data_IF_819877938510
#
_entry.id   IF_819877938510
#
_cell.length_a   1.000
_cell.length_b   1.000
_cell.length_c   1.000
_cell.angle_alpha   90.00
_cell.angle_beta   90.00
_cell.angle_gamma   90.00
#
_symmetry.space_group_name_H-M   'P 1'
#
loop_
_entity.id
_entity.type
_entity.pdbx_description
1 polymer ?
#
# COMPACT_ATOMS: atom_id res chain seq x y z
N UNK A 1 32.53 -14.11 -1.83
CA UNK A 1 31.70 -14.62 -1.65
C UNK A 1 30.16 -14.00 -2.46
N UNK A 2 29.08 -14.43 -3.54
CA UNK A 2 28.25 -13.46 -3.38
C UNK A 2 26.46 -13.16 -2.60
N UNK A 3 26.33 -11.68 -2.71
CA UNK A 3 25.54 -11.57 -1.29
C UNK A 3 24.29 -11.95 -1.62
N UNK A 4 23.58 -12.57 -1.25
CA UNK A 4 22.05 -13.17 -1.11
C UNK A 4 20.86 -12.21 -0.45
N UNK A 5 19.41 -12.35 -0.58
CA UNK A 5 18.32 -11.81 -0.60
C UNK A 5 17.58 -12.93 0.75
N UNK A 6 17.25 -12.52 1.98
CA UNK A 6 16.71 -13.46 2.94
C UNK A 6 16.26 -12.72 3.66
N UNK A 7 14.91 -13.31 4.03
CA UNK A 7 14.31 -12.56 5.60
C UNK A 7 15.04 -12.91 6.37
N UNK A 8 15.83 -11.98 6.92
CA UNK A 8 16.90 -12.62 8.35
C UNK A 8 16.14 -12.88 9.57
N UNK A 9 16.53 -14.04 10.49
CA UNK A 9 16.08 -14.57 11.04
C UNK A 9 15.10 -15.72 11.45
N UNK A 10 14.81 -15.65 9.64
CA UNK A 10 13.59 -16.93 9.75
C UNK A 10 14.51 -17.77 8.72
N UNK A 11 13.23 -19.03 8.64
CA UNK A 11 13.80 -20.37 8.01
C UNK A 11 13.58 -20.25 6.46
N UNK A 12 13.21 -18.80 6.22
CA UNK A 12 12.92 -18.54 4.79
C UNK A 12 14.29 -18.94 3.78
N UNK A 13 13.76 -19.38 2.27
CA UNK A 13 14.98 -19.34 1.42
C UNK A 13 15.76 -18.22 0.99
N UNK A 14 16.55 -18.81 0.38
CA UNK A 14 17.48 -17.50 0.05
C UNK A 14 17.90 -17.71 -1.47
N UNK A 15 17.53 -16.18 -2.08
CA UNK A 15 17.75 -16.22 -3.46
C UNK A 15 18.93 -15.15 -3.74
N UNK A 16 19.94 -15.24 -4.69
CA UNK A 16 21.08 -14.90 -5.40
C UNK A 16 20.64 -13.70 -5.34
N UNK A 17 21.46 -12.37 -4.78
CA UNK A 17 21.30 -10.61 -5.04
C UNK A 17 21.47 -10.00 -6.53
N UNK A 18 22.20 -11.33 -7.31
CA UNK A 18 22.46 -11.02 -8.89
C UNK A 18 21.06 -11.41 -9.63
N UNK A 19 20.49 -12.86 -9.22
CA UNK A 19 19.33 -12.67 -9.77
C UNK A 19 18.02 -11.94 -9.73
N UNK A 20 18.15 -11.35 -8.44
CA UNK A 20 17.62 -9.87 -8.16
C UNK A 20 17.37 -8.96 -8.94
N UNK A 21 18.78 -8.80 -9.23
CA UNK A 21 19.49 -7.99 -9.75
C UNK A 21 18.99 -7.69 -11.08
N UNK A 22 19.06 -8.78 -12.26
CA UNK A 22 18.43 -9.33 -13.37
C UNK A 22 17.36 -9.22 -14.01
N UNK A 23 16.42 -9.85 -12.69
CA UNK A 23 14.76 -9.33 -12.49
C UNK A 23 14.50 -7.61 -12.69
N UNK A 24 14.59 -7.17 -11.64
CA UNK A 24 14.55 -6.03 -11.98
C UNK A 24 15.09 -5.18 -13.11
N UNK A 25 16.44 -5.29 -13.87
CA UNK A 25 16.46 -5.10 -15.18
C UNK A 25 15.63 -5.62 -16.26
N UNK A 26 15.37 -6.46 -15.91
CA UNK A 26 14.54 -7.30 -17.46
C UNK A 26 12.96 -6.71 -17.17
N UNK A 27 12.43 -6.23 -16.03
CA UNK A 27 11.68 -5.60 -15.64
C UNK A 27 11.43 -4.20 -16.23
N UNK A 28 12.69 -2.98 -16.30
CA UNK A 28 12.39 -1.87 -16.59
C UNK A 28 13.03 -1.76 -18.44
N UNK A 29 12.99 -3.24 -19.03
CA UNK A 29 13.28 -3.01 -20.28
C UNK A 29 11.75 -3.21 -20.98
N UNK A 30 11.28 -4.10 -19.93
CA UNK A 30 10.02 -4.45 -20.20
C UNK A 30 8.91 -3.36 -20.47
N UNK A 31 9.04 -2.41 -19.25
CA UNK A 31 7.89 -1.50 -18.95
C UNK A 31 8.94 0.05 -19.62
N UNK A 32 10.09 0.21 -19.86
CA UNK A 32 10.53 0.89 -20.97
C UNK A 32 9.30 0.86 -22.61
N UNK A 33 9.68 -0.54 -22.73
CA UNK A 33 9.09 -0.90 -24.05
C UNK A 33 7.54 -0.66 -24.21
N UNK A 34 7.05 -0.85 -23.17
CA UNK A 34 5.78 -0.78 -22.95
C UNK A 34 5.14 0.50 -23.20
N UNK A 35 5.83 1.37 -22.10
CA UNK A 35 5.72 3.20 -22.58
C UNK A 35 5.86 3.40 -23.95
N UNK A 36 6.91 3.28 -24.26
CA UNK A 36 7.44 3.81 -25.48
C UNK A 36 6.28 3.34 -26.66
N UNK A 37 5.13 2.52 -26.59
CA UNK A 37 4.23 1.94 -27.64
C UNK A 37 3.40 2.53 -27.22
N UNK A 38 3.43 3.56 -25.70
CA UNK A 38 1.93 3.41 -25.64
C UNK A 38 1.88 5.33 -25.87
N UNK A 39 3.15 6.00 -26.16
CA UNK A 39 3.32 7.18 -26.04
C UNK A 39 3.58 7.61 -24.32
N UNK A 40 3.85 6.76 -23.34
CA UNK A 40 4.52 7.53 -22.04
C UNK A 40 5.64 7.26 -21.79
N UNK A 41 5.86 7.58 -20.56
CA UNK A 41 7.65 7.82 -19.68
C UNK A 41 7.56 6.56 -19.33
N UNK A 42 8.56 5.89 -19.62
CA UNK A 42 8.48 5.18 -18.15
C UNK A 42 8.96 5.51 -17.26
N UNK A 43 8.63 4.48 -16.24
CA UNK A 43 8.32 5.25 -14.42
C UNK A 43 9.51 4.56 -13.71
N UNK A 44 10.13 5.35 -12.91
CA UNK A 44 11.75 4.97 -12.15
C UNK A 44 11.26 3.96 -10.95
N UNK A 45 11.86 2.81 -10.85
CA UNK A 45 12.32 1.95 -9.91
C UNK A 45 12.70 2.41 -8.53
N UNK A 46 12.42 2.53 -7.40
CA UNK A 46 12.97 3.09 -6.06
C UNK A 46 13.39 1.03 -5.41
N UNK A 47 14.75 0.95 -5.17
CA UNK A 47 15.17 -0.23 -4.97
C UNK A 47 15.38 0.04 -3.04
N UNK A 48 14.70 -0.38 -1.97
CA UNK A 48 14.73 -0.43 -0.91
C UNK A 48 15.65 -1.34 -0.39
N UNK A 49 16.89 -1.03 -0.05
CA UNK A 49 18.23 -1.31 0.48
C UNK A 49 18.15 -1.88 1.70
N UNK A 50 17.78 -3.09 2.52
CA UNK A 50 18.20 -3.26 3.94
C UNK A 50 19.58 -3.92 3.26
N UNK A 51 20.64 -3.54 4.01
CA UNK A 51 21.49 -4.03 3.71
C UNK A 51 22.62 -4.94 5.16
N UNK A 52 22.52 -5.88 5.04
CA UNK A 52 23.62 -6.36 6.47
C UNK A 52 24.84 -7.49 6.08
N UNK A 53 25.51 -6.57 5.04
CA UNK A 53 26.33 -7.63 4.43
C UNK A 53 27.64 -6.35 5.36
N UNK A 54 29.06 -7.41 5.52
CA UNK A 54 30.73 -6.77 5.65
C UNK A 54 30.58 -6.26 4.65
N UNK A 55 31.41 -4.95 4.81
CA UNK A 55 32.47 -4.58 4.02
C UNK A 55 32.10 -5.12 2.35
N UNK A 56 33.08 -6.16 2.82
CA UNK A 56 33.27 -6.78 1.63
C UNK A 56 31.91 -7.29 0.93
N UNK A 57 31.05 -7.90 1.35
CA UNK A 57 30.09 -7.70 0.82
C UNK A 57 29.03 -6.83 0.49
N UNK A 58 29.29 -5.32 1.07
CA UNK A 58 28.74 -4.02 0.57
C UNK A 58 29.19 -3.92 -0.76
N UNK A 59 30.44 -4.00 -1.38
CA UNK A 59 31.38 -3.87 -2.04
C UNK A 59 31.13 -4.97 -3.42
N UNK A 60 30.32 -5.71 -3.07
CA UNK A 60 30.18 -6.87 -3.88
C UNK A 60 28.88 -6.46 -4.42
N UNK A 61 27.77 -6.31 -3.60
CA UNK A 61 26.23 -5.42 -4.08
C UNK A 61 26.36 -4.56 -4.76
N UNK A 62 27.56 -3.21 -4.93
CA UNK A 62 27.64 -2.48 -5.62
C UNK A 62 28.06 -2.81 -7.10
N UNK A 63 29.27 -3.93 -7.27
CA UNK A 63 29.94 -4.42 -8.29
C UNK A 63 28.76 -4.87 -9.17
N UNK A 64 27.83 -6.09 -8.77
CA UNK A 64 26.44 -6.45 -8.79
C UNK A 64 25.46 -5.70 -9.91
N UNK A 65 25.55 -4.25 -8.94
CA UNK A 65 24.18 -3.36 -9.41
C UNK A 65 24.93 -2.66 -10.76
N UNK A 66 26.23 -2.61 -10.64
CA UNK A 66 26.69 -1.94 -11.88
C UNK A 66 27.24 -2.31 -12.98
N UNK A 67 27.48 -4.17 -12.91
CA UNK A 67 27.54 -4.78 -13.76
C UNK A 67 25.99 -5.29 -14.72
N UNK A 68 24.85 -5.24 -13.74
CA UNK A 68 24.06 -5.85 -14.04
C UNK A 68 22.79 -4.71 -14.47
N UNK A 69 22.75 -3.42 -13.69
CA UNK A 69 21.88 -2.38 -14.38
C UNK A 69 22.82 -1.01 -15.25
N UNK A 70 23.92 -1.03 -15.02
CA UNK A 70 24.52 -0.47 -16.12
C UNK A 70 23.93 1.02 -16.20
N UNK A 71 23.21 1.39 -17.36
CA UNK A 71 22.70 2.73 -18.14
C UNK A 71 21.47 3.30 -16.76
N UNK A 72 21.25 1.82 -16.46
CA UNK A 72 19.73 2.09 -15.88
C UNK A 72 19.65 2.50 -14.28
N UNK A 73 20.79 2.73 -14.21
CA UNK A 73 21.14 2.56 -12.39
C UNK A 73 21.72 4.22 -12.56
N UNK A 74 20.35 4.97 -11.69
CA UNK A 74 21.38 6.22 -10.87
C UNK A 74 22.44 6.34 -10.43
N UNK A 75 23.36 6.57 -10.71
CA UNK A 75 24.83 6.41 -10.27
C UNK A 75 25.40 7.92 -9.83
N UNK A 76 24.61 8.60 -10.72
CA UNK A 76 25.12 10.52 -10.81
C UNK A 76 23.88 10.97 -10.41
N UNK A 77 23.98 12.48 -9.94
CA UNK A 77 23.11 13.53 -9.75
C UNK A 77 22.50 13.78 -11.32
N UNK A 78 21.09 13.98 -11.81
CA UNK A 78 20.52 13.94 -12.83
C UNK A 78 20.83 15.72 -13.31
N UNK A 79 20.91 17.01 -12.07
CA UNK A 79 21.18 18.11 -12.54
C UNK A 79 22.53 18.16 -11.38
N UNK A 80 23.99 18.32 -11.95
CA UNK A 80 25.20 18.55 -11.18
C UNK A 80 24.81 20.22 -10.84
N UNK A 81 25.29 20.23 -9.48
CA UNK A 81 25.49 21.85 -8.47
C UNK A 81 23.77 22.40 -8.68
N UNK A 82 22.57 21.81 -9.05
CA UNK A 82 21.33 21.62 -9.11
C UNK A 82 20.45 21.59 -7.65
N UNK A 83 19.97 22.04 -6.60
CA UNK A 83 19.47 21.45 -5.69
C UNK A 83 18.05 21.46 -5.94
N UNK A 84 17.49 22.05 -6.86
CA UNK A 84 15.85 21.57 -7.17
C UNK A 84 15.79 20.49 -7.75
N UNK A 85 14.07 20.39 -7.27
CA UNK A 85 13.28 19.13 -7.77
C UNK A 85 13.17 18.20 -9.03
N UNK A 86 13.65 17.25 -9.03
CA UNK A 86 13.99 16.51 -10.77
C UNK A 86 12.37 16.07 -10.80
N UNK A 87 12.23 16.31 -11.60
CA UNK A 87 10.43 15.69 -12.33
C UNK A 87 10.75 14.12 -12.37
N UNK A 88 9.36 13.22 -12.82
CA UNK A 88 9.34 12.08 -12.87
C UNK A 88 10.01 11.82 -14.52
N UNK A 89 9.90 12.69 -14.97
CA UNK A 89 9.87 13.16 -16.67
C UNK A 89 11.52 12.67 -17.09
N UNK A 90 12.14 13.79 -15.95
CA UNK A 90 13.44 13.92 -16.36
C UNK A 90 14.62 12.42 -15.66
N UNK A 91 13.81 12.08 -14.35
CA UNK A 91 14.51 10.53 -13.64
C UNK A 91 14.54 9.95 -15.01
N UNK A 92 12.69 9.63 -14.99
CA UNK A 92 12.82 8.42 -16.08
C UNK A 92 12.36 6.82 -15.82
N UNK A 93 13.28 5.54 -16.48
CA UNK A 93 12.91 4.57 -16.18
C UNK A 93 14.16 4.22 -15.73
N UNK A 94 14.80 4.95 -14.69
CA UNK A 94 16.42 4.67 -14.03
C UNK A 94 15.80 3.69 -12.54
N UNK A 95 16.74 3.45 -12.29
CA UNK A 95 16.83 2.76 -10.91
C UNK A 95 17.58 3.74 -9.95
N UNK A 96 16.77 3.83 -8.80
CA UNK A 96 17.56 4.73 -8.05
C UNK A 96 17.63 3.38 -6.25
N UNK A 97 18.73 3.85 -5.88
CA UNK A 97 18.95 2.83 -4.63
C UNK A 97 18.89 3.72 -3.13
N UNK A 98 17.79 3.41 -2.45
CA UNK A 98 17.39 3.90 -1.09
C UNK A 98 18.00 3.39 0.07
N UNK A 99 19.38 3.99 -0.01
CA UNK A 99 20.39 3.11 1.39
C UNK A 99 20.18 4.16 2.75
N UNK A 100 20.64 3.67 3.60
CA UNK A 100 20.43 4.00 5.12
C UNK A 100 21.83 5.03 5.21
N UNK A 101 21.44 6.05 5.88
CA UNK A 101 22.48 7.01 5.67
C UNK A 101 22.65 7.54 7.08
N UNK A 102 24.45 6.92 7.25
CA UNK A 102 25.12 7.38 8.45
C UNK A 102 25.61 8.79 8.99
N UNK A 103 25.29 9.78 9.52
CA UNK A 103 25.89 10.38 9.63
C UNK A 103 27.07 10.78 10.40
N UNK A 104 28.37 11.37 9.71
CA UNK A 104 29.80 11.23 9.99
C UNK A 104 30.12 11.50 11.30
N UNK A 105 29.03 11.75 12.34
CA UNK A 105 29.59 12.46 14.27
C UNK A 105 28.64 11.70 14.53
N UNK A 106 27.67 10.94 14.29
CA UNK A 106 27.42 9.85 15.49
C UNK A 106 27.71 8.76 15.61
N UNK A 107 28.08 9.66 17.27
CA UNK A 107 28.70 8.36 18.25
C UNK A 107 27.66 7.15 18.33
N UNK A 108 28.19 5.71 18.66
CA UNK A 108 27.61 4.68 18.46
C UNK A 108 26.02 4.66 19.51
N UNK A 109 25.70 5.21 19.78
CA UNK A 109 24.60 5.37 20.83
C UNK A 109 23.82 4.30 20.82
N UNK A 110 23.97 3.24 21.38
CA UNK A 110 22.78 2.10 21.92
C UNK A 110 21.60 2.50 21.79
N UNK A 111 20.88 3.70 22.00
CA UNK A 111 19.71 4.11 22.60
C UNK A 111 19.15 4.49 21.63
N UNK A 112 18.99 4.53 20.86
CA UNK A 112 17.90 4.44 19.59
C UNK A 112 16.78 3.31 20.48
N UNK A 113 15.64 4.23 20.58
CA UNK A 113 14.40 3.69 21.28
C UNK A 113 13.78 2.98 20.18
N UNK A 114 13.89 1.46 19.61
CA UNK A 114 12.84 1.03 19.26
C UNK A 114 11.98 0.91 20.24
N UNK A 115 10.35 1.54 20.28
CA UNK A 115 9.53 1.76 21.07
C UNK A 115 9.01 0.27 20.09
N UNK A 116 9.04 -0.80 20.73
CA UNK A 116 8.52 -1.91 21.03
C UNK A 116 7.54 -2.41 22.26
N UNK A 117 7.56 -0.84 22.93
CA UNK A 117 6.23 -0.83 23.78
C UNK A 117 4.69 -0.16 23.32
N UNK A 118 4.15 -1.52 22.94
CA UNK A 118 2.64 -1.69 23.91
C UNK A 118 2.36 -3.30 23.57
N UNK A 119 1.51 -3.24 23.83
CA UNK A 119 0.55 -4.72 24.14
C UNK A 119 -0.18 -4.49 22.96
N UNK A 120 -0.34 -5.83 21.70
CA UNK A 120 -1.91 -5.67 21.78
C UNK A 120 -1.95 -6.91 21.83
N UNK A 121 -2.97 -7.43 23.12
CA UNK A 121 -3.74 -8.54 23.18
C UNK A 121 -4.51 -9.02 21.81
N UNK A 122 -4.50 -9.86 21.38
CA UNK A 122 -5.33 -10.55 20.87
C UNK A 122 -4.97 -11.68 19.82
N UNK A 123 -4.16 -13.00 20.23
CA UNK A 123 -3.99 -13.76 19.31
C UNK A 123 -3.85 -15.01 19.67
N UNK A 124 -4.67 -16.32 19.54
CA UNK A 124 -4.67 -17.42 20.56
C UNK A 124 -3.63 -18.32 20.10
N UNK A 125 -2.73 -18.48 19.41
CA UNK A 125 -1.33 -18.81 19.03
C UNK A 125 -0.28 -19.06 19.33
N UNK A 126 -0.27 -20.29 20.56
CA UNK A 126 1.39 -20.04 20.85
C UNK A 126 2.09 -20.22 20.37
N UNK A 127 2.18 -20.53 18.78
CA UNK A 127 3.51 -20.81 17.67
C UNK A 127 3.76 -19.63 17.52
N UNK A 128 2.79 -18.44 17.65
CA UNK A 128 3.46 -17.09 16.84
C UNK A 128 4.04 -16.12 18.17
N UNK A 129 3.26 -16.47 19.14
CA UNK A 129 4.20 -15.77 20.27
C UNK A 129 5.73 -16.22 20.33
N UNK A 130 5.58 -17.44 20.48
CA UNK A 130 7.25 -18.60 20.58
C UNK A 130 8.20 -17.88 19.19
N UNK A 131 8.11 -17.97 18.24
CA UNK A 131 8.28 -17.39 16.91
C UNK A 131 8.69 -16.10 16.94
N UNK A 132 7.78 -14.96 17.38
CA UNK A 132 7.95 -13.63 17.73
C UNK A 132 9.08 -13.52 19.11
N UNK A 133 8.91 -14.32 20.13
CA UNK A 133 10.23 -13.95 21.10
C UNK A 133 11.44 -14.61 20.85
N UNK A 134 11.58 -15.98 19.97
CA UNK A 134 12.41 -16.51 18.99
C UNK A 134 13.49 -15.32 17.89
N UNK A 135 12.48 -14.82 17.58
CA UNK A 135 13.18 -13.35 16.77
C UNK A 135 13.70 -12.13 17.89
N UNK A 136 12.78 -11.63 18.70
CA UNK A 136 13.26 -11.07 18.84
C UNK A 136 14.44 -11.05 19.41
N UNK A 137 14.87 -12.38 20.28
CA UNK A 137 16.21 -12.54 21.24
C UNK A 137 17.66 -13.13 20.22
N UNK A 138 17.28 -13.19 18.94
CA UNK A 138 18.27 -13.22 17.28
C UNK A 138 18.04 -11.72 17.15
N UNK A 139 17.45 -10.82 16.78
CA UNK A 139 17.77 -9.68 16.64
C UNK A 139 18.65 -8.58 17.32
N UNK A 140 18.79 -9.25 18.89
CA UNK A 140 19.76 -8.46 19.61
C UNK A 140 21.28 -8.68 19.58
N UNK A 141 21.33 -9.64 18.87
CA UNK A 141 22.69 -10.12 18.54
C UNK A 141 23.58 -9.36 17.17
N UNK A 142 22.97 -8.62 16.61
CA UNK A 142 24.10 -7.83 15.76
C UNK A 142 23.37 -6.29 16.28
N UNK A 143 24.53 -5.48 15.37
CA UNK A 143 24.69 -4.27 15.41
C UNK A 143 22.77 -3.73 14.91
N UNK A 144 22.38 -2.81 15.72
CA UNK A 144 20.87 -1.82 15.01
C UNK A 144 21.55 -1.36 14.17
N UNK A 145 20.88 -0.79 12.72
CA UNK A 145 20.94 0.23 12.13
C UNK A 145 19.17 0.91 12.88
N UNK A 146 20.38 2.46 12.43
CA UNK A 146 20.18 3.49 13.23
C UNK A 146 18.45 4.25 12.85
N UNK A 147 17.61 4.20 13.47
CA UNK A 147 15.80 4.80 12.94
C UNK A 147 16.43 5.96 13.56
N UNK A 148 16.45 6.72 12.72
CA UNK A 148 16.24 8.28 13.01
C UNK A 148 14.70 8.92 13.82
N UNK A 149 14.65 9.27 14.53
CA UNK A 149 13.45 9.76 15.37
C UNK A 149 12.53 10.51 14.91
N UNK A 150 11.61 10.90 14.65
CA UNK A 150 10.44 12.23 13.89
C UNK A 150 10.48 13.35 14.49
N UNK A 151 11.52 13.00 15.93
CA UNK A 151 10.96 14.16 16.65
C UNK A 151 12.45 14.83 16.59
N UNK A 152 13.70 14.58 15.77
CA UNK A 152 15.30 15.33 15.36
C UNK A 152 15.33 15.18 14.22
N UNK A 153 14.65 16.10 13.02
CA UNK A 153 15.15 16.02 11.56
C UNK A 153 16.40 17.12 12.03
N UNK A 154 17.51 16.20 11.38
CA UNK A 154 18.44 16.87 11.50
C UNK A 154 18.59 17.99 10.90
N UNK A 155 19.14 19.47 11.82
CA UNK A 155 18.98 20.69 10.86
C UNK A 155 20.45 20.50 10.12
N UNK A 156 21.48 19.66 10.26
CA UNK A 156 22.36 19.50 9.10
C UNK A 156 22.07 18.20 8.05
N UNK A 157 21.21 17.69 7.88
CA UNK A 157 20.89 16.46 7.07
C UNK A 157 21.34 16.41 5.68
N UNK A 158 21.10 15.73 5.12
CA UNK A 158 21.25 15.88 3.64
C UNK A 158 20.07 16.27 2.40
N UNK A 159 20.14 16.79 1.80
CA UNK A 159 19.30 17.85 1.74
C UNK A 159 17.94 17.16 0.69
N UNK A 160 18.32 15.73 0.76
CA UNK A 160 17.26 15.06 -0.22
C UNK A 160 17.19 13.98 1.01
N UNK A 161 16.80 13.66 1.95
CA UNK A 161 16.48 12.86 2.68
C UNK A 161 14.98 11.84 2.71
N UNK A 162 14.89 10.76 2.90
CA UNK A 162 14.11 9.95 2.86
C UNK A 162 13.71 9.16 4.40
N UNK A 163 12.36 9.82 4.80
CA UNK A 163 12.09 9.32 5.95
C UNK A 163 11.50 7.42 5.71
N UNK A 164 12.09 6.41 6.53
CA UNK A 164 11.90 5.33 6.14
C UNK A 164 11.25 5.12 7.97
N UNK A 165 10.05 4.83 8.35
CA UNK A 165 9.23 4.86 9.30
C UNK A 165 8.23 3.28 9.29
N UNK A 166 8.02 2.65 10.81
CA UNK A 166 7.10 1.50 10.66
C UNK A 166 5.94 2.60 10.92
N UNK A 167 4.57 1.82 10.10
CA UNK A 167 3.23 2.12 10.96
C UNK A 167 2.68 2.70 11.67
N UNK A 168 3.52 1.94 12.92
CA UNK A 168 2.95 2.28 14.18
C UNK A 168 3.60 3.29 14.97
N UNK A 169 4.69 3.63 14.43
CA UNK A 169 5.53 5.09 14.44
C UNK A 169 5.36 5.81 14.24
N UNK A 170 4.36 5.74 12.70
CA UNK A 170 4.10 7.15 12.53
C UNK A 170 2.79 7.17 12.81
N UNK A 171 1.89 6.57 13.56
CA UNK A 171 0.72 6.36 13.31
C UNK A 171 0.32 6.91 14.99
N UNK A 172 1.64 6.73 16.04
CA UNK A 172 1.56 7.59 17.15
C UNK A 172 2.24 8.63 17.42
N UNK A 173 2.28 9.70 15.83
CA UNK A 173 2.43 10.86 16.00
C UNK A 173 1.38 11.69 15.02
N UNK A 174 0.35 10.98 14.40
CA UNK A 174 -0.39 11.43 13.37
C UNK A 174 -1.45 12.19 13.84
N UNK A 175 -1.95 11.93 15.16
CA UNK A 175 -2.95 12.23 15.80
C UNK A 175 -2.75 13.92 16.12
N UNK A 176 -1.93 14.20 16.98
CA UNK A 176 -1.19 15.54 17.23
C UNK A 176 -0.29 16.16 15.84
N UNK A 177 0.50 15.22 14.79
CA UNK A 177 1.03 16.35 14.07
C UNK A 177 0.86 15.89 12.43
N UNK A 178 -0.41 15.33 12.23
CA UNK A 178 -1.29 15.28 10.70
C UNK A 178 -0.33 16.23 9.59
N UNK A 179 -0.67 17.39 10.25
CA UNK A 179 -0.80 18.72 9.22
C UNK A 179 1.06 19.24 9.10
N UNK A 180 1.34 18.56 10.57
CA UNK A 180 2.97 19.16 10.08
C UNK A 180 3.92 17.86 9.27
N UNK A 181 3.10 17.22 9.49
CA UNK A 181 3.50 15.49 8.49
C UNK A 181 3.73 15.56 7.35
N UNK A 182 2.48 16.67 6.83
CA UNK A 182 1.79 16.71 5.16
C UNK A 182 2.45 17.92 5.10
N UNK A 183 3.02 18.76 5.52
CA UNK A 183 3.79 19.95 5.01
C UNK A 183 5.04 19.43 4.90
N UNK A 184 6.11 18.52 5.86
CA UNK A 184 7.21 17.29 5.77
C UNK A 184 7.05 16.59 4.06
N UNK A 185 5.64 16.03 4.35
CA UNK A 185 6.18 15.04 2.66
C UNK A 185 5.47 16.29 1.76
N UNK A 186 5.08 17.29 1.58
CA UNK A 186 5.23 17.81 0.33
C UNK A 186 6.47 18.21 -0.41
N UNK A 187 7.32 18.06 0.73
CA UNK A 187 9.16 18.21 0.17
C UNK A 187 10.13 17.49 0.37
N UNK A 188 9.55 16.39 1.16
CA UNK A 188 10.68 15.08 1.15
C UNK A 188 9.66 13.93 1.17
N UNK A 189 10.36 12.83 0.85
CA UNK A 189 9.71 11.70 0.68
C UNK A 189 9.65 10.36 2.03
N UNK A 190 8.42 9.76 2.20
CA UNK A 190 8.44 9.25 3.43
C UNK A 190 8.04 7.98 2.97
N UNK A 191 8.61 6.83 2.98
CA UNK A 191 8.27 5.30 4.06
C UNK A 191 7.68 4.87 4.83
N UNK A 192 6.30 4.24 5.01
CA UNK A 192 5.62 3.72 5.69
C UNK A 192 5.70 1.92 5.23
N UNK A 193 5.98 1.35 6.55
CA UNK A 193 5.74 0.01 6.04
C UNK A 193 5.27 -0.83 7.39
N UNK A 194 4.90 -2.06 7.14
CA UNK A 194 4.25 -2.69 8.36
C UNK A 194 4.88 -3.16 9.42
N UNK A 195 4.72 -3.06 10.59
CA UNK A 195 5.59 -3.70 11.69
C UNK A 195 6.12 -4.73 11.33
N UNK A 196 7.55 -5.30 11.29
CA UNK A 196 8.17 -6.40 11.32
C UNK A 196 7.53 -7.74 11.98
N UNK A 197 6.78 -7.24 13.50
CA UNK A 197 5.99 -8.23 14.51
C UNK A 197 4.76 -9.08 13.89
N UNK A 198 4.18 -8.62 12.33
CA UNK A 198 3.08 -8.98 11.69
C UNK A 198 3.69 -10.55 11.33
N UNK A 199 3.85 -11.42 11.77
CA UNK A 199 4.11 -13.20 11.04
C UNK A 199 3.27 -13.54 9.84
N UNK A 200 1.67 -13.12 10.17
CA UNK A 200 0.76 -13.05 9.17
C UNK A 200 1.03 -12.44 7.82
N UNK A 201 2.33 -11.31 7.91
CA UNK A 201 2.16 -10.72 6.57
C UNK A 201 0.95 -9.86 6.33
N UNK A 202 0.02 -9.74 6.97
CA UNK A 202 -1.05 -8.81 6.67
C UNK A 202 -0.77 -7.58 6.82
N UNK A 203 -1.31 -6.55 5.66
CA UNK A 203 -0.77 -5.11 5.08
C UNK A 203 -1.75 -4.26 6.65
N UNK A 204 -0.85 -3.24 6.45
CA UNK A 204 -1.47 -1.71 6.93
C UNK A 204 -2.72 -1.33 6.32
N UNK A 205 -3.25 -0.40 6.64
CA UNK A 205 -4.50 0.43 6.05
C UNK A 205 -3.64 1.44 5.26
N UNK A 206 -3.65 1.81 4.15
CA UNK A 206 -3.00 2.97 3.42
C UNK A 206 -3.91 4.24 3.03
N UNK A 207 -4.81 4.40 3.69
CA UNK A 207 -5.38 5.52 3.32
C UNK A 207 -5.41 6.58 4.54
N UNK A 208 -4.90 6.32 5.80
CA UNK A 208 -4.64 7.30 6.68
C UNK A 208 -2.98 7.35 6.39
N UNK A 209 -2.06 7.32 5.49
CA UNK A 209 -0.68 7.57 5.66
C UNK A 209 -0.73 8.22 4.00
N UNK A 210 -1.42 8.02 2.96
CA UNK A 210 -1.82 8.80 1.74
C UNK A 210 -2.89 9.83 2.28
N UNK A 211 -3.12 10.21 3.13
CA UNK A 211 -4.01 11.32 4.32
C UNK A 211 -2.96 12.08 4.60
N UNK A 212 -1.45 11.50 5.41
CA UNK A 212 -0.62 12.56 5.68
C UNK A 212 0.68 13.01 4.13
N UNK A 213 0.13 12.31 2.96
CA UNK A 213 0.97 12.71 1.85
C UNK A 213 2.44 11.44 1.90
N UNK A 214 2.40 10.21 2.70
CA UNK A 214 3.15 9.66 2.76
C UNK A 214 3.34 9.04 1.36
N UNK A 215 4.53 9.07 0.77
CA UNK A 215 4.19 8.47 -0.95
C UNK A 215 4.61 6.69 -1.11
N UNK A 216 5.04 6.61 -0.09
CA UNK A 216 5.70 4.64 -0.67
C UNK A 216 5.48 4.13 0.57
N UNK A 217 3.67 3.73 0.84
CA UNK A 217 3.57 2.67 1.65
C UNK A 217 3.44 1.28 1.27
N UNK A 218 4.30 0.89 1.76
CA UNK A 218 4.93 -0.44 1.80
C UNK A 218 4.03 -1.72 1.60
N UNK A 219 3.37 -2.01 1.01
CA UNK A 219 2.66 -3.61 1.58
C UNK A 219 3.26 -4.73 0.78
N UNK A 220 2.76 -5.80 1.76
CA UNK A 220 3.20 -7.26 1.14
C UNK A 220 2.09 -7.67 0.25
N UNK A 221 2.33 -7.50 -1.03
CA UNK A 221 2.19 -7.71 -2.54
C UNK A 221 1.41 -9.13 -2.63
N UNK A 222 2.08 -10.60 -1.61
CA UNK A 222 1.84 -11.18 -1.81
C UNK A 222 0.20 -11.74 -1.28
N UNK A 223 0.03 -10.81 -0.31
CA UNK A 223 -1.12 -10.94 0.56
C UNK A 223 -2.64 -10.04 0.07
N UNK A 224 -3.31 -10.71 -0.67
CA UNK A 224 -4.24 -9.92 -1.19
C UNK A 224 -5.40 -9.68 -0.36
N UNK A 225 -5.63 -8.16 -0.07
CA UNK A 225 -6.87 -8.27 0.55
C UNK A 225 -7.34 -6.81 0.70
N UNK A 226 -7.96 -6.15 1.42
CA UNK A 226 -8.57 -4.38 1.38
C UNK A 226 -7.49 -3.48 0.98
N UNK A 227 -6.17 -4.00 1.74
CA UNK A 227 -5.52 -3.13 1.46
C UNK A 227 -4.72 -2.88 -0.36
N UNK A 228 -4.36 -4.17 -0.50
CA UNK A 228 -3.83 -3.84 -2.10
C UNK A 228 -5.09 -3.83 -2.83
N UNK A 229 -6.43 -4.11 -2.91
CA UNK A 229 -7.89 -3.74 -3.69
C UNK A 229 -7.60 -1.94 -3.96
N UNK A 230 -7.19 -1.23 -2.70
CA UNK A 230 -7.18 -0.19 -2.54
C UNK A 230 -6.11 0.73 -2.89
N UNK A 231 -5.00 -0.46 -3.04
CA UNK A 231 -3.61 -0.07 -3.69
C UNK A 231 -3.62 0.07 -4.88
N UNK A 232 -4.34 -0.93 -5.65
CA UNK A 232 -4.51 -1.70 -7.30
C UNK A 232 -5.79 -0.13 -7.92
N UNK A 233 -6.85 0.23 -6.71
CA UNK A 233 -7.46 1.35 -7.01
C UNK A 233 -7.47 2.64 -7.33
N UNK A 234 -6.15 2.93 -6.39
CA UNK A 234 -5.37 4.25 -6.62
C UNK A 234 -4.25 4.22 -7.83
N UNK A 235 -3.60 3.05 -7.84
CA UNK A 235 -2.67 3.30 -9.01
C UNK A 235 -3.30 2.98 -10.36
N UNK A 236 -4.27 2.25 -10.74
CA UNK A 236 -5.04 1.20 -11.49
C UNK A 236 -4.88 2.60 -12.91
N UNK A 237 -4.53 2.02 -13.66
CA UNK A 237 -4.49 2.87 -15.35
C UNK A 237 -3.01 3.93 -15.11
N UNK A 238 -2.34 3.76 -14.09
CA UNK A 238 -1.23 4.51 -13.84
C UNK A 238 0.42 3.67 -13.90
N UNK A 239 1.43 4.31 -14.38
CA UNK A 239 2.87 3.42 -14.23
C UNK A 239 3.05 3.18 -12.54
N UNK A 240 2.26 3.51 -11.80
CA UNK A 240 2.60 3.46 -10.42
C UNK A 240 2.64 4.47 -9.78
N UNK A 241 2.86 5.78 -10.33
CA UNK A 241 2.64 7.20 -9.80
C UNK A 241 1.73 7.90 -10.14
N UNK A 242 1.26 8.42 -9.08
CA UNK A 242 -0.44 9.77 -9.16
C UNK A 242 0.09 10.44 -8.03
N UNK A 243 0.04 11.59 -9.23
CA UNK A 243 0.04 12.42 -8.30
C UNK A 243 -0.34 13.45 -7.01
N UNK A 244 -0.09 13.85 -5.81
CA UNK A 244 -1.27 14.28 -4.42
C UNK A 244 -1.77 14.92 -4.95
N UNK A 245 -3.48 14.70 -3.54
CA UNK A 245 -4.21 16.27 -3.80
C UNK A 245 -3.49 17.47 -3.62
N UNK A 246 -4.08 18.75 -4.02
CA UNK A 246 -3.20 19.92 -4.01
C UNK A 246 -3.02 20.15 -2.41
N UNK A 247 -3.71 20.12 -1.58
CA UNK A 247 -3.69 20.46 -0.21
C UNK A 247 -2.07 19.97 0.16
N UNK A 248 -1.92 18.54 -0.58
CA UNK A 248 -0.85 17.42 -0.02
C UNK A 248 1.05 18.13 -0.96
N UNK A 249 0.58 19.15 -1.36
CA UNK A 249 1.61 19.67 -2.55
C UNK A 249 2.37 20.66 -1.62
N UNK A 250 3.89 21.37 -2.12
CA UNK A 250 4.51 22.25 -1.55
C UNK A 250 3.54 23.64 -1.22
N UNK A 251 2.94 24.34 -2.21
CA UNK A 251 1.93 25.05 -1.70
C UNK A 251 1.01 25.07 -0.78
N UNK A 252 0.23 23.71 -0.45
CA UNK A 252 -0.42 23.02 -0.05
C UNK A 252 -1.07 23.69 1.40
N UNK A 253 -1.89 23.37 2.16
CA UNK A 253 -2.15 23.66 3.80
C UNK A 253 -1.93 22.87 4.28
N UNK A 254 -1.46 21.51 3.43
CA UNK A 254 -0.98 20.21 4.38
C UNK A 254 -2.75 19.37 5.60
N UNK A 255 -3.85 19.96 5.11
CA UNK A 255 -5.24 19.55 5.71
C UNK A 255 -5.66 19.35 4.21
N UNK A 256 -6.62 18.31 4.39
CA UNK A 256 -7.29 17.45 3.48
C UNK A 256 -8.81 18.19 3.10
N UNK A 257 -9.12 18.13 3.63
CA UNK A 257 -10.66 18.88 4.07
C UNK A 257 -10.75 20.04 4.23
N UNK A 258 -9.98 20.73 4.62
CA UNK A 258 -9.81 22.46 4.84
C UNK A 258 -11.08 23.45 3.76
N UNK A 259 -10.37 22.85 2.96
CA UNK A 259 -11.31 23.62 1.33
C UNK A 259 -12.15 22.44 0.49
N UNK A 260 -12.38 21.49 1.23
CA UNK A 260 -12.85 20.37 0.39
C UNK A 260 -14.42 20.32 -0.14
N UNK A 261 -14.72 20.40 -1.00
CA UNK A 261 -16.36 20.57 -1.18
C UNK A 261 -17.34 19.40 -0.70
N UNK A 262 -18.27 19.87 -0.40
CA UNK A 262 -18.86 18.37 0.26
C UNK A 262 -20.13 18.41 -0.88
N UNK A 263 -19.84 16.78 -1.63
CA UNK A 263 -20.12 16.26 -2.69
C UNK A 263 -21.86 14.85 -1.75
N UNK A 264 -22.50 14.76 -2.78
CA UNK A 264 -23.29 13.65 -2.44
C UNK A 264 -22.65 12.35 -3.88
N UNK A 265 -22.56 11.39 -3.29
CA UNK A 265 -22.07 10.01 -4.04
C UNK A 265 -23.37 9.43 -4.11
N UNK A 266 -24.63 9.30 -5.77
CA UNK A 266 -25.13 8.06 -5.78
C UNK A 266 -24.66 6.94 -6.60
N UNK A 267 -24.71 5.73 -5.55
CA UNK A 267 -24.29 4.81 -6.43
C UNK A 267 -25.61 3.33 -6.40
N UNK A 268 -26.04 3.60 -7.86
CA UNK A 268 -27.56 2.73 -8.59
C UNK A 268 -26.52 1.43 -8.42
N UNK A 269 -27.15 0.35 -7.53
CA UNK A 269 -26.45 -0.95 -7.76
C UNK A 269 -27.90 -1.82 -8.68
N UNK A 270 -27.81 -1.60 -9.86
CA UNK A 270 -29.09 -2.47 -10.96
C UNK A 270 -29.21 -4.29 -10.46
N UNK A 271 -27.50 -4.69 -10.44
CA UNK A 271 -27.56 -5.84 -10.35
C UNK A 271 -25.88 -6.45 -10.58
N UNK A 272 -25.89 -7.94 -10.65
CA UNK A 272 -24.45 -8.71 -10.89
C UNK A 272 -24.91 -9.32 -11.70
N UNK A 273 -23.79 -9.88 -12.60
CA UNK A 273 -23.76 -11.62 -13.62
C UNK A 273 -22.84 -12.38 -13.08
N UNK A 274 -23.16 -13.73 -13.20
CA UNK A 274 -21.87 -14.55 -13.24
C UNK A 274 -21.32 -14.59 -11.31
N UNK A 275 -21.95 -14.11 -10.24
CA UNK A 275 -21.95 -14.43 -9.46
C UNK A 275 -20.67 -15.32 -8.72
N UNK A 276 -19.46 -15.85 -8.91
CA UNK A 276 -19.00 -16.89 -8.22
C UNK A 276 -19.82 -18.04 -7.40
N UNK A 277 -20.02 -18.97 -7.83
CA UNK A 277 -20.16 -20.48 -6.71
C UNK A 277 -19.05 -21.00 -5.73
N UNK A 278 -19.27 -20.41 -4.62
CA UNK A 278 -18.20 -21.15 -4.20
C UNK A 278 -18.27 -22.94 -3.97
N UNK A 279 -16.79 -23.26 -4.03
CA UNK A 279 -17.04 -24.71 -4.60
C UNK A 279 -17.76 -25.48 -3.43
N UNK A 280 -18.39 -26.39 -3.60
CA UNK A 280 -19.34 -27.44 -2.67
C UNK A 280 -20.84 -26.93 -2.28
N UNK A 281 -21.18 -25.25 -2.93
CA UNK A 281 -22.53 -24.85 -2.93
C UNK A 281 -23.65 -24.99 -4.44
N UNK A 282 -24.76 -24.93 -3.71
CA UNK A 282 -26.01 -24.98 -4.97
C UNK A 282 -25.53 -23.19 -5.25
N UNK A 283 -26.09 -22.89 -6.49
CA UNK A 283 -26.95 -21.37 -6.56
C UNK A 283 -28.07 -21.19 -5.73
N UNK A 284 -29.11 -22.35 -5.55
CA UNK A 284 -29.99 -21.96 -4.74
C UNK A 284 -29.78 -21.64 -3.02
N UNK A 285 -28.09 -21.89 -2.32
CA UNK A 285 -28.14 -21.76 -1.19
C UNK A 285 -27.89 -20.13 -1.18
N UNK A 286 -26.92 -19.52 -2.05
CA UNK A 286 -26.89 -18.09 -2.59
C UNK A 286 -27.83 -17.13 -1.52
N UNK A 287 -27.40 -16.51 -1.19
CA UNK A 287 -28.82 -15.09 -0.69
C UNK A 287 -27.49 -13.73 -0.79
N UNK A 288 -27.44 -13.48 -2.12
CA UNK A 288 -26.24 -12.34 -2.36
C UNK A 288 -27.15 -11.16 -2.37
N UNK A 289 -25.98 -9.62 -1.59
CA UNK A 289 -25.88 -8.74 -1.53
C UNK A 289 -24.84 -7.74 -1.71
N UNK A 290 -25.00 -6.46 -2.20
CA UNK A 290 -24.14 -5.99 -2.25
C UNK A 290 -23.53 -5.16 -1.19
N UNK A 291 -22.23 -4.78 -0.34
CA UNK A 291 -21.57 -3.88 0.52
C UNK A 291 -20.87 -3.13 -0.09
N UNK A 292 -21.27 -2.21 -0.05
CA UNK A 292 -20.21 -0.50 -0.26
C UNK A 292 -20.12 -0.01 0.70
N UNK A 293 -18.36 0.43 0.87
CA UNK A 293 -17.92 1.27 1.68
C UNK A 293 -17.44 2.70 1.15
N UNK A 294 -17.51 3.82 1.54
CA UNK A 294 -16.94 5.00 1.31
C UNK A 294 -15.50 4.83 2.37
N UNK A 295 -14.79 5.26 1.90
CA UNK A 295 -13.42 5.28 2.76
C UNK A 295 -12.60 6.40 2.63
N UNK A 296 -12.50 7.49 2.92
CA UNK A 296 -11.18 8.35 3.19
C UNK A 296 -10.24 9.05 4.38
N UNK A 297 -9.29 9.53 3.79
CA UNK A 297 -8.71 9.65 5.27
C UNK A 297 -9.37 10.88 5.80
N UNK A 298 -8.98 10.69 6.81
CA UNK A 298 -9.17 12.06 8.14
C UNK A 298 -8.02 12.80 8.30
N UNK A 299 -8.21 14.38 8.71
CA UNK A 299 -7.10 15.19 8.79
C UNK A 299 -6.15 14.87 10.43
N UNK A 300 -7.27 14.21 11.06
CA UNK A 300 -6.64 13.61 12.60
C UNK A 300 -5.54 12.31 12.14
N UNK A 301 -5.61 11.88 11.27
CA UNK A 301 -4.58 10.89 10.74
C UNK A 301 -5.66 9.21 10.59
N UNK A 302 -6.38 9.52 11.17
CA UNK A 302 -7.69 8.53 10.98
C UNK A 302 -8.23 7.85 9.63
N UNK A 303 -9.10 6.79 9.55
CA UNK A 303 -9.63 6.51 8.21
C UNK A 303 -11.56 6.85 8.94
N UNK A 304 -11.66 7.68 8.00
CA UNK A 304 -13.70 7.67 7.74
C UNK A 304 -13.65 6.33 6.86
N UNK A 305 -14.64 5.76 7.42
CA UNK A 305 -15.73 4.60 6.84
C UNK A 305 -16.98 4.67 6.66
N UNK A 306 -17.82 4.72 5.53
CA UNK A 306 -19.21 5.12 5.47
C UNK A 306 -19.86 3.61 5.01
N UNK A 307 -20.54 2.85 5.49
CA UNK A 307 -20.73 1.66 4.63
C UNK A 307 -22.21 1.78 4.61
N UNK A 308 -22.79 1.11 3.26
CA UNK A 308 -24.55 1.00 3.22
C UNK A 308 -24.04 -0.49 2.08
N UNK A 309 -25.30 -0.70 2.33
CA UNK A 309 -25.66 -2.58 1.84
C UNK A 309 -27.20 -2.22 0.70
N UNK A 310 -27.21 -3.48 -0.07
CA UNK A 310 -28.49 -3.46 -0.64
C UNK A 310 -29.40 -4.16 0.56
N UNK A 311 -30.46 -4.49 -0.25
CA UNK A 311 -31.49 -5.58 0.82
C UNK A 311 -30.43 -7.13 0.11
N UNK A 312 -30.84 -8.11 0.68
CA UNK A 312 -30.26 -9.59 0.33
C UNK A 312 -31.49 -9.97 -1.28
N UNK A 313 -31.16 -10.40 -1.83
CA UNK A 313 -31.75 -10.81 -3.41
C UNK A 313 -32.29 -12.18 -2.77
N UNK A 314 -33.71 -12.15 -2.98
CA UNK A 314 -34.91 -13.02 -3.18
C UNK A 314 -35.27 -13.77 -4.35
N UNK A 315 -34.86 -14.61 -4.67
CA UNK A 315 -36.06 -14.80 -5.69
C UNK A 315 -37.47 -15.23 -5.30
N UNK A 316 -38.12 -14.51 -5.62
CA UNK A 316 -39.71 -14.54 -5.82
C UNK A 316 -40.30 -15.71 -6.59
N UNK A 317 -40.42 -16.77 -6.21
CA UNK A 317 -40.51 -17.80 -6.96
C UNK A 317 -42.06 -17.79 -6.31
N UNK A 318 -42.75 -17.97 -7.24
CA UNK A 318 -44.37 -18.09 -6.83
C UNK A 318 -44.64 -19.33 -7.29
N UNK A 319 -45.48 -20.21 -6.36
CA UNK A 319 -45.57 -21.71 -6.35
C UNK A 319 -46.23 -22.42 -7.80
N UNK A 320 -47.09 -21.72 -8.61
CA UNK A 320 -47.84 -22.13 -9.31
C UNK A 320 -47.28 -21.27 -11.16
N UNK A 321 -46.17 -20.54 -11.31
CA UNK A 321 -46.27 -19.54 -12.43
C UNK A 321 -44.38 -20.06 -12.38
N UNK A 322 -44.12 -20.48 -14.02
CA UNK A 322 -43.17 -20.91 -14.42
C UNK A 322 -41.92 -19.73 -14.31
N UNK A 323 -41.10 -19.58 -13.24
CA UNK A 323 -40.12 -18.81 -12.76
C UNK A 323 -39.37 -18.93 -13.74
N UNK A 324 -39.57 -17.39 -14.41
CA UNK A 324 -38.24 -16.56 -15.53
C UNK A 324 -37.82 -15.54 -15.18
N UNK A 325 -37.39 -15.51 -13.47
CA UNK A 325 -36.90 -14.35 -12.63
C UNK A 325 -35.12 -14.86 -12.78
N UNK A 326 -34.24 -13.71 -12.67
CA UNK A 326 -32.72 -14.02 -12.55
C UNK A 326 -32.82 -14.67 -11.43
N UNK A 327 -31.61 -15.87 -11.93
CA UNK A 327 -30.98 -16.62 -10.67
C UNK A 327 -29.92 -16.22 -9.42
N UNK A 328 -29.67 -16.63 -8.26
CA UNK A 328 -29.16 -16.62 -6.99
C UNK A 328 -27.72 -15.29 -7.94
N UNK A 329 -27.18 -16.38 -8.91
CA UNK A 329 -26.16 -15.62 -9.89
C UNK A 329 -25.94 -14.52 -10.56
N UNK A 330 -27.24 -13.98 -10.60
CA UNK A 330 -27.39 -13.02 -11.45
C UNK A 330 -28.32 -12.22 -11.28
N UNK A 331 -28.27 -11.62 -9.56
CA UNK A 331 -29.32 -10.87 -9.20
C UNK A 331 -29.19 -9.73 -9.62
N UNK A 332 -30.71 -9.22 -9.19
CA UNK A 332 -31.18 -7.59 -9.84
C UNK A 332 -31.91 -6.49 -8.66
N UNK A 333 -31.09 -5.70 -7.90
CA UNK A 333 -31.51 -5.24 -6.73
C UNK A 333 -31.86 -3.80 -7.30
N UNK A 334 -31.58 -3.36 -8.39
CA UNK A 334 -32.15 -1.73 -8.94
C UNK A 334 -31.84 -0.97 -7.59
N UNK A 335 -31.01 -0.60 -6.35
CA UNK A 335 -31.46 -0.19 -5.26
C UNK A 335 -30.47 1.09 -5.34
N UNK A 336 -30.30 2.38 -4.92
CA UNK A 336 -29.72 3.54 -5.23
C UNK A 336 -29.03 3.64 -3.27
N UNK A 337 -27.63 2.97 -3.49
CA UNK A 337 -26.81 3.74 -1.92
C UNK A 337 -26.68 5.44 -2.18
N UNK A 338 -26.69 5.62 -0.82
CA UNK A 338 -26.46 7.03 -1.16
C UNK A 338 -25.07 7.70 0.31
N UNK A 339 -24.25 8.22 -0.17
CA UNK A 339 -23.37 9.19 0.99
C UNK A 339 -23.24 10.58 0.77
N UNK A 340 -22.96 11.37 1.62
CA UNK A 340 -22.14 12.61 2.12
C UNK A 340 -20.48 12.48 2.13
N UNK A 341 -19.87 13.38 1.30
CA UNK A 341 -18.15 13.64 2.15
C UNK A 341 -17.48 14.71 1.09
N UNK A 342 -16.69 14.66 1.99
CA UNK A 342 -15.74 15.95 1.16
C UNK A 342 -14.89 15.84 0.58
N UNK A 343 -14.82 15.85 -0.84
CA UNK A 343 -14.55 15.21 -1.64
C UNK A 343 -12.71 16.27 -1.60
N UNK A 344 -12.17 15.42 -0.82
CA UNK A 344 -10.90 15.67 -0.76
C UNK A 344 -9.59 14.80 -1.83
N UNK A 345 -10.13 14.58 -2.98
CA UNK A 345 -9.13 13.88 -3.97
C UNK A 345 -8.63 12.57 -3.41
N UNK A 346 -9.15 11.78 -2.16
CA UNK A 346 -8.30 10.83 -1.44
C UNK A 346 -9.77 9.82 -1.38
N UNK A 347 -11.10 9.67 -1.93
CA UNK A 347 -12.02 9.18 -1.82
C UNK A 347 -12.56 7.84 -2.30
N UNK A 348 -12.51 6.92 -2.13
CA UNK A 348 -12.33 5.44 -2.57
C UNK A 348 -13.82 4.89 -2.01
N UNK A 349 -14.35 4.17 -2.89
CA UNK A 349 -15.56 3.25 -3.11
C UNK A 349 -15.05 1.86 -3.24
N UNK A 350 -15.28 0.90 -1.76
CA UNK A 350 -14.93 -0.71 -1.69
C UNK A 350 -16.11 -1.10 -1.96
N UNK A 351 -16.62 -1.74 -3.10
CA UNK A 351 -17.56 -2.49 -2.95
C UNK A 351 -17.23 -4.16 -3.01
N UNK A 352 -18.55 -4.89 -1.98
CA UNK A 352 -18.11 -6.49 -1.82
C UNK A 352 -19.47 -6.82 -2.05
N UNK A 353 -19.75 -8.23 -2.80
CA UNK A 353 -20.80 -8.85 -3.25
C UNK A 353 -20.24 -10.37 -2.21
N UNK A 354 -22.03 -10.65 -1.17
CA UNK A 354 -20.92 -11.35 -0.32
C UNK A 354 -22.79 -12.27 -0.31
N UNK A 355 -22.82 -13.52 0.24
CA UNK A 355 -23.87 -14.63 0.50
C UNK A 355 -24.02 -14.03 2.07
N UNK A 356 -25.33 -13.77 2.42
CA UNK A 356 -25.85 -13.71 3.69
C UNK A 356 -26.54 -15.19 4.06
N UNK A 357 -25.44 -15.73 5.15
CA UNK A 357 -25.60 -17.42 5.05
C UNK A 357 -25.53 -17.60 6.73
N UNK A 358 -27.04 -18.09 7.18
CA UNK A 358 -26.97 -18.80 8.58
C UNK A 358 -26.11 -19.30 9.27
N UNK A 359 -25.47 -18.91 10.16
CA UNK A 359 -24.33 -19.93 11.29
C UNK A 359 -23.35 -19.91 10.73
N UNK A 360 -22.78 -18.80 9.53
CA UNK A 360 -21.32 -18.77 8.94
C UNK A 360 -21.28 -17.35 8.85
N UNK A 361 -20.06 -16.88 9.00
CA UNK A 361 -19.44 -15.44 8.25
C UNK A 361 -19.87 -15.30 7.08
N UNK A 362 -20.40 -14.38 6.80
CA UNK A 362 -20.78 -14.02 5.18
C UNK A 362 -19.85 -13.94 4.25
N UNK A 363 -20.12 -14.82 3.35
CA UNK A 363 -18.21 -15.45 1.99
C UNK A 363 -18.57 -13.93 1.50
N UNK A 364 -17.74 -13.51 1.03
CA UNK A 364 -17.48 -12.49 -0.24
C UNK A 364 -17.18 -13.66 -1.19
N UNK A 365 -17.90 -12.84 -2.24
CA UNK A 365 -18.11 -13.76 -3.78
C UNK A 365 -17.44 -12.84 -4.73
N UNK A 366 -16.90 -11.27 -4.83
CA UNK A 366 -16.41 -10.68 -5.35
C UNK A 366 -16.28 -9.19 -4.59
N UNK A 367 -15.10 -8.69 -5.34
CA UNK A 367 -14.57 -7.13 -4.97
C UNK A 367 -14.55 -6.88 -6.11
N UNK A 368 -14.68 -4.73 -5.51
CA UNK A 368 -14.45 -3.91 -6.08
C UNK A 368 -13.71 -3.11 -5.61
N UNK A 369 -13.02 -2.09 -6.15
CA UNK A 369 -12.31 -0.76 -5.49
C UNK A 369 -12.16 0.41 -6.27
N UNK A 370 -12.03 1.67 -6.17
CA UNK A 370 -12.19 2.45 -7.16
C UNK A 370 -12.05 3.56 -6.04
N UNK A 371 -11.08 4.16 -6.92
CA UNK A 371 -11.14 6.00 -6.29
C UNK A 371 -12.40 6.83 -7.16
N UNK A 372 -13.49 7.51 -6.45
CA UNK A 372 -14.74 8.39 -6.80
C UNK A 372 -13.65 9.37 -8.38
N UNK A 373 -12.85 9.44 -8.55
CA UNK A 373 -12.99 10.16 -9.35
C UNK A 373 -12.30 9.45 -10.91
N UNK A 374 -12.16 8.16 -10.45
CA UNK A 374 -11.88 7.18 -11.77
C UNK A 374 -13.32 6.09 -12.12
N UNK A 375 -14.34 6.78 -11.36
CA UNK A 375 -15.56 5.63 -11.64
C UNK A 375 -16.01 5.33 -12.66
N UNK A 376 -15.47 6.03 -14.01
CA UNK A 376 -15.70 5.85 -15.44
C UNK A 376 -15.51 4.42 -15.72
N UNK A 377 -15.03 3.55 -14.74
CA UNK A 377 -14.50 2.14 -15.56
C UNK A 377 -14.71 1.37 -14.23
N UNK A 378 -15.53 0.58 -13.57
CA UNK A 378 -15.74 -0.85 -12.17
C UNK A 378 -15.16 -2.03 -12.95
N UNK A 379 -13.77 -2.03 -12.49
CA UNK A 379 -13.79 -3.82 -12.78
C UNK A 379 -13.36 -3.90 -11.54
N UNK A 380 -14.43 -5.59 -11.73
CA UNK A 380 -14.40 -6.68 -10.79
C UNK A 380 -13.43 -7.63 -10.71
N UNK A 381 -12.63 -7.83 -9.81
CA UNK A 381 -12.07 -8.90 -9.46
C UNK A 381 -12.60 -10.23 -8.80
N UNK A 382 -13.21 -11.16 -9.39
CA UNK A 382 -13.16 -12.30 -8.59
C UNK A 382 -12.26 -12.64 -7.49
N UNK A 383 -12.66 -13.50 -6.47
CA UNK A 383 -11.87 -13.70 -5.34
C UNK A 383 -11.66 -15.47 -5.62
N UNK A 384 -10.51 -15.71 -5.99
CA UNK A 384 -10.27 -17.15 -6.14
C UNK A 384 -9.82 -17.81 -4.71
#
# INVERSE_FOLDING_TARGET
MEPKVTHGYTLVSNVPFRAVCEVIRDVVDQEATVAAAGGMFPAPILVSLENHCDSAGQRRLVEIMHEVWEDRLLSTPIRPNDDTHVTLEELGGKIAVMVEYHLPEEKDSSSSSSSSSSSSSDSSDDEQKKAKAEYKAKKRRHPRSSYQSLHSLPKDGPPFHLINVSETGLSSHMADHAAKISRHNARHLLRVYPKGMRISSRNLSPIPFWGVGAQICALNWQTFGASMQLNDALFAGTPGYVLKPAALRRDGSGVLSQDAPRRILRLTVAGASNVPLPSGRSSNDLRPYVTCSLLQPRDDGGLAKVKRKTAVYRRHSLPFLSDDGPGPTDPVWNETLEWEFDDNELVFVRMLIKSDDSWSANPVLAVAANETKSAASITWNAKK
#
